data_IF_069021691039
#
_entry.id   IF_069021691039
#
_cell.length_a   1.000
_cell.length_b   1.000
_cell.length_c   1.000
_cell.angle_alpha   90.00
_cell.angle_beta   90.00
_cell.angle_gamma   90.00
#
_symmetry.space_group_name_H-M   'P 1'
#
loop_
_entity.id
_entity.type
_entity.pdbx_description
1 polymer ?
#
# COMPACT_ATOMS: atom_id res chain seq x y z
N UNK A 1 -5.01 -18.50 -28.76
CA UNK A 1 -5.92 -17.73 -28.62
C UNK A 1 -5.88 -16.84 -29.86
N UNK A 2 -5.26 -15.53 -29.90
CA UNK A 2 -5.65 -14.76 -30.80
C UNK A 2 -5.41 -15.28 -32.65
N UNK A 3 -4.97 -16.40 -32.61
CA UNK A 3 -5.08 -17.01 -34.55
C UNK A 3 -6.53 -17.45 -34.65
N UNK A 4 -6.87 -17.81 -33.37
CA UNK A 4 -7.85 -19.27 -33.11
C UNK A 4 -8.97 -18.43 -33.05
N UNK A 5 -8.96 -16.99 -32.33
CA UNK A 5 -10.36 -16.10 -32.17
C UNK A 5 -10.54 -14.93 -32.93
N UNK A 6 -9.55 -14.83 -33.29
CA UNK A 6 -9.75 -13.41 -34.25
C UNK A 6 -8.78 -13.08 -35.43
N UNK A 7 -8.38 -14.69 -36.05
CA UNK A 7 -8.04 -14.56 -37.39
C UNK A 7 -6.44 -14.26 -37.19
N UNK A 8 -6.06 -12.99 -36.88
CA UNK A 8 -4.54 -12.66 -36.29
C UNK A 8 -3.98 -12.63 -35.67
N UNK A 9 -2.78 -12.17 -35.02
CA UNK A 9 -1.80 -11.30 -34.51
C UNK A 9 -2.70 -10.72 -32.92
N UNK A 10 -2.61 -10.84 -31.78
CA UNK A 10 -3.28 -9.94 -30.91
C UNK A 10 -1.67 -9.32 -30.43
N UNK A 11 -2.42 -7.87 -30.51
CA UNK A 11 -1.19 -6.56 -29.89
C UNK A 11 -1.76 -7.14 -28.06
N UNK A 12 -0.61 -7.12 -27.27
CA UNK A 12 -0.70 -7.27 -25.60
C UNK A 12 0.32 -6.05 -24.99
N UNK A 13 -0.63 -5.36 -24.26
CA UNK A 13 -0.21 -4.40 -23.73
C UNK A 13 -0.28 -4.62 -22.01
N UNK A 14 1.10 -4.93 -21.81
CA UNK A 14 1.49 -5.10 -20.31
C UNK A 14 1.96 -3.58 -19.59
N UNK A 15 1.29 -2.94 -18.56
CA UNK A 15 1.11 -1.84 -17.68
C UNK A 15 1.98 -2.43 -16.43
N UNK A 16 2.76 -1.84 -15.89
CA UNK A 16 3.93 -1.80 -14.83
C UNK A 16 4.06 -1.01 -13.82
N UNK A 17 3.33 -1.06 -12.89
CA UNK A 17 3.78 0.50 -11.80
C UNK A 17 4.24 0.14 -11.01
N UNK A 18 5.21 1.00 -10.28
CA UNK A 18 6.47 0.98 -9.03
C UNK A 18 5.47 0.99 -7.91
N UNK A 19 6.07 0.03 -6.82
CA UNK A 19 5.68 -0.23 -5.74
C UNK A 19 5.73 1.26 -4.76
N UNK A 20 4.21 1.45 -4.69
CA UNK A 20 4.71 2.81 -3.48
C UNK A 20 3.99 2.30 -2.05
N UNK A 21 4.57 2.15 -0.77
CA UNK A 21 3.97 2.39 0.43
C UNK A 21 2.84 3.44 0.82
N UNK A 22 1.35 3.13 0.74
CA UNK A 22 0.94 4.15 1.33
C UNK A 22 0.11 3.66 3.02
N UNK A 23 -0.39 4.97 3.44
CA UNK A 23 -0.55 4.91 4.07
C UNK A 23 -2.01 3.78 4.73
N UNK A 24 -2.27 3.99 6.10
CA UNK A 24 -3.32 2.61 6.28
C UNK A 24 -3.46 1.69 5.47
N UNK A 25 -2.17 1.03 5.19
CA UNK A 25 -2.07 0.03 4.10
C UNK A 25 -1.28 -1.35 4.78
N UNK A 26 -1.53 -2.48 4.87
CA UNK A 26 -0.28 -3.44 5.40
C UNK A 26 1.14 -3.05 5.25
N UNK A 27 1.05 -2.58 3.83
CA UNK A 27 2.61 -2.44 3.32
C UNK A 27 3.02 -0.63 3.72
N UNK A 28 2.40 -0.04 5.27
CA UNK A 28 2.73 0.96 5.13
C UNK A 28 4.15 1.28 6.18
N UNK A 29 4.66 0.07 6.38
CA UNK A 29 5.87 -0.29 7.48
C UNK A 29 7.00 -0.65 6.06
N UNK A 30 6.71 -0.50 4.79
CA UNK A 30 7.42 -1.36 3.66
C UNK A 30 8.35 -0.16 3.18
N UNK A 31 10.03 -0.51 3.11
CA UNK A 31 10.22 0.43 1.96
C UNK A 31 10.25 0.61 0.61
N UNK A 32 10.20 1.28 0.10
CA UNK A 32 10.03 2.07 -1.45
C UNK A 32 11.57 1.47 -1.77
N UNK A 33 11.51 1.14 -3.59
CA UNK A 33 12.86 1.01 -4.12
C UNK A 33 13.80 2.84 -3.78
N UNK A 34 14.73 2.36 -4.19
CA UNK A 34 15.85 3.45 -4.80
C UNK A 34 15.56 3.55 -6.19
N UNK A 35 15.82 4.86 -6.52
CA UNK A 35 15.67 5.36 -8.79
C UNK A 35 16.49 4.21 -8.91
N UNK A 36 17.70 3.87 -8.55
CA UNK A 36 18.80 3.01 -9.31
C UNK A 36 18.07 1.62 -9.15
N UNK A 37 17.71 1.55 -7.87
CA UNK A 37 16.74 -0.31 -7.86
C UNK A 37 15.76 -0.26 -9.02
N UNK A 38 14.39 1.07 -9.15
CA UNK A 38 13.57 0.76 -10.01
C UNK A 38 14.09 0.52 -11.18
N UNK A 39 14.97 1.83 -11.63
CA UNK A 39 15.82 1.57 -12.91
C UNK A 39 16.08 -0.18 -13.34
N UNK A 40 17.21 -0.49 -12.41
CA UNK A 40 17.31 -2.01 -12.64
C UNK A 40 16.02 -2.58 -12.93
N UNK A 41 15.57 -2.91 -12.04
CA UNK A 41 14.05 -3.76 -12.67
C UNK A 41 13.35 -3.57 -13.66
N UNK A 42 12.86 -2.41 -14.15
CA UNK A 42 12.79 -1.42 -15.46
C UNK A 42 13.43 -1.76 -16.51
N UNK A 43 14.89 -2.03 -16.10
CA UNK A 43 15.59 -2.75 -17.54
C UNK A 43 15.79 -3.96 -17.93
N UNK A 44 15.67 -4.54 -17.00
CA UNK A 44 15.11 -6.13 -16.73
C UNK A 44 14.19 -6.35 -17.57
N UNK A 45 12.98 -5.66 -17.11
CA UNK A 45 11.45 -6.32 -17.27
C UNK A 45 11.70 -5.49 -19.25
N UNK A 46 12.20 -4.48 -19.32
CA UNK A 46 12.08 -4.09 -20.67
C UNK A 46 13.14 -4.95 -21.78
N UNK A 47 14.38 -5.74 -21.15
CA UNK A 47 15.11 -6.64 -21.98
C UNK A 47 13.72 -7.75 -22.31
N UNK A 48 13.40 -8.68 -21.07
CA UNK A 48 12.42 -10.14 -20.91
C UNK A 48 11.47 -9.51 -22.14
N UNK A 49 10.80 -8.13 -21.22
CA UNK A 49 9.42 -8.27 -21.89
C UNK A 49 9.42 -7.78 -23.57
N UNK A 50 10.26 -8.12 -24.31
CA UNK A 50 10.71 -7.68 -26.17
C UNK A 50 9.85 -8.95 -26.74
N UNK A 51 8.90 -8.71 -27.80
CA UNK A 51 8.73 -9.33 -28.95
C UNK A 51 7.48 -8.55 -30.22
N UNK A 52 7.51 -9.58 -31.00
CA UNK A 52 5.76 -8.99 -31.87
C UNK A 52 4.94 -9.25 -31.27
N UNK A 53 4.03 -7.96 -31.23
CA UNK A 53 2.86 -7.24 -30.76
C UNK A 53 2.93 -7.48 -29.10
N UNK A 54 3.94 -7.52 -28.20
CA UNK A 54 4.16 -7.22 -26.72
C UNK A 54 4.37 -5.24 -26.92
N UNK A 55 3.79 -4.80 -26.25
CA UNK A 55 3.63 -3.63 -25.54
C UNK A 55 3.78 -3.05 -24.33
N UNK A 56 5.14 -2.82 -23.70
CA UNK A 56 5.01 -2.92 -22.08
C UNK A 56 5.40 -1.14 -21.79
N UNK A 57 4.34 -0.69 -20.98
CA UNK A 57 4.12 0.67 -20.09
C UNK A 57 4.77 0.50 -18.92
N UNK A 58 5.21 1.81 -18.72
CA UNK A 58 5.79 1.94 -17.01
C UNK A 58 6.07 3.40 -16.79
N UNK A 59 6.06 3.71 -14.99
CA UNK A 59 5.95 5.01 -14.53
C UNK A 59 7.36 5.30 -14.57
N UNK A 60 7.71 6.73 -15.04
CA UNK A 60 8.91 6.99 -14.63
C UNK A 60 9.33 6.97 -13.23
N UNK A 61 10.72 6.51 -12.77
CA UNK A 61 10.94 6.39 -11.43
C UNK A 61 10.93 7.35 -10.57
N UNK A 62 11.29 8.94 -11.28
CA UNK A 62 11.36 10.32 -11.17
C UNK A 62 9.72 10.36 -10.59
N UNK A 63 8.58 9.95 -11.36
CA UNK A 63 7.45 10.64 -10.83
C UNK A 63 6.78 9.68 -9.42
N UNK A 64 7.74 8.04 -9.74
CA UNK A 64 6.98 7.61 -8.21
C UNK A 64 7.60 7.67 -7.35
N UNK A 65 8.88 8.22 -7.36
CA UNK A 65 9.30 8.79 -6.28
C UNK A 65 8.93 10.08 -5.07
N UNK A 66 8.41 11.37 -6.14
CA UNK A 66 7.80 11.92 -5.81
C UNK A 66 6.49 11.28 -5.32
N UNK A 67 5.96 10.84 -6.24
CA UNK A 67 4.53 9.62 -5.21
C UNK A 67 4.77 9.39 -3.81
N UNK A 68 5.80 8.53 -4.14
CA UNK A 68 6.41 7.90 -2.17
C UNK A 68 6.46 9.01 -1.13
N UNK A 69 7.22 10.59 -1.61
CA UNK A 69 7.55 11.34 -0.62
C UNK A 69 5.93 11.81 -0.21
N UNK A 70 5.21 12.33 -0.81
CA UNK A 70 4.04 12.82 -0.95
C UNK A 70 3.32 11.87 -0.04
N UNK A 71 2.95 10.52 -0.58
CA UNK A 71 2.02 9.49 0.46
C UNK A 71 2.37 9.27 1.78
N UNK A 72 4.07 9.25 1.83
CA UNK A 72 4.11 9.52 3.45
C UNK A 72 4.65 10.31 3.64
N UNK A 73 4.48 11.71 4.01
CA UNK A 73 4.95 13.05 4.17
C UNK A 73 4.53 13.42 5.87
N UNK A 74 5.14 13.86 6.45
CA UNK A 74 4.50 14.64 6.97
C UNK A 74 4.37 16.24 7.16
N UNK A 75 4.20 16.87 8.20
CA UNK A 75 4.06 18.82 8.25
C UNK A 75 5.14 19.17 7.38
N UNK A 76 6.02 18.76 7.36
CA UNK A 76 7.73 19.16 7.32
C UNK A 76 7.59 19.18 5.43
N UNK A 77 6.54 18.65 4.70
CA UNK A 77 6.36 18.68 3.54
C UNK A 77 5.82 19.87 2.98
N UNK A 78 5.15 20.17 3.79
CA UNK A 78 4.13 21.61 3.72
C UNK A 78 5.32 22.87 2.83
N UNK A 79 6.26 22.97 3.28
CA UNK A 79 7.29 23.94 3.01
C UNK A 79 8.09 23.21 1.56
N UNK A 80 8.42 22.14 1.62
CA UNK A 80 8.83 21.72 0.31
C UNK A 80 7.90 22.04 -1.10
N UNK A 81 6.74 21.65 -0.38
CA UNK A 81 5.71 22.26 -1.77
C UNK A 81 5.26 23.68 -1.96
N UNK A 82 5.84 23.97 -0.87
CA UNK A 82 5.70 25.74 -1.40
C UNK A 82 7.10 25.73 -2.18
N UNK A 83 8.31 25.55 -1.54
CA UNK A 83 9.45 25.79 -2.58
C UNK A 83 9.37 25.21 -3.80
N UNK A 84 8.61 24.11 -4.79
CA UNK A 84 8.18 22.99 -5.36
C UNK A 84 7.48 23.99 -6.29
N UNK A 85 6.45 24.95 -5.91
CA UNK A 85 5.54 25.56 -6.09
C UNK A 85 6.17 26.66 -7.12
N UNK A 86 6.78 27.03 -5.83
CA UNK A 86 7.84 28.73 -6.83
C UNK A 86 8.66 28.02 -7.65
N UNK A 87 9.56 26.87 -7.49
CA UNK A 87 10.60 26.78 -8.47
C UNK A 87 10.01 25.87 -9.72
N UNK A 88 9.50 25.44 -9.51
CA UNK A 88 8.91 24.14 -10.28
C UNK A 88 10.24 23.07 -10.07
N UNK A 89 10.78 22.62 -9.16
CA UNK A 89 11.76 21.56 -8.63
C UNK A 89 11.69 21.02 -7.70
N UNK A 90 11.17 19.37 -7.50
CA UNK A 90 11.26 18.88 -6.22
C UNK A 90 12.79 18.90 -5.44
N UNK A 91 13.41 18.15 -6.34
CA UNK A 91 14.65 18.02 -5.65
C UNK A 91 15.43 19.32 -4.84
N UNK A 92 15.15 20.35 -5.50
CA UNK A 92 15.64 21.36 -5.33
C UNK A 92 14.94 22.04 -4.33
N UNK A 93 13.93 22.32 -4.03
CA UNK A 93 13.04 22.19 -3.14
C UNK A 93 12.97 21.24 -1.59
N UNK A 94 13.87 20.38 -1.41
CA UNK A 94 13.96 19.14 -0.67
C UNK A 94 15.49 19.88 -0.04
N UNK A 95 16.29 20.59 -1.07
CA UNK A 95 17.56 20.78 -0.23
C UNK A 95 17.66 21.98 -0.05
N UNK A 96 16.65 22.98 -0.62
CA UNK A 96 16.51 24.17 0.15
C UNK A 96 15.59 24.65 1.28
N UNK A 97 14.69 23.36 1.53
CA UNK A 97 14.43 23.39 3.14
C UNK A 97 15.21 22.47 3.73
N UNK A 98 16.05 21.62 3.63
CA UNK A 98 17.02 21.03 4.51
C UNK A 98 16.39 19.93 4.76
N UNK A 99 15.69 19.22 3.79
CA UNK A 99 14.91 17.54 4.43
C UNK A 99 15.60 16.81 3.18
N UNK A 100 15.82 15.73 3.91
CA UNK A 100 16.02 14.62 2.89
C UNK A 100 14.98 13.42 2.33
N UNK A 101 14.66 14.05 1.16
CA UNK A 101 13.36 13.20 0.49
C UNK A 101 13.46 11.72 1.07
N UNK A 102 14.95 10.81 1.21
CA UNK A 102 14.94 9.33 1.19
C UNK A 102 14.23 8.87 3.14
N UNK A 103 14.67 9.78 4.03
CA UNK A 103 13.91 10.30 4.93
C UNK A 103 12.25 9.47 5.02
N UNK A 104 11.56 9.62 4.03
CA UNK A 104 10.25 9.54 3.83
C UNK A 104 10.49 7.88 2.89
N UNK A 105 10.83 7.29 2.14
CA UNK A 105 11.17 6.43 1.36
C UNK A 105 11.69 5.30 1.57
N UNK A 106 13.19 4.83 2.10
CA UNK A 106 14.12 4.40 2.24
C UNK A 106 13.90 3.81 2.93
N UNK A 107 13.72 4.00 4.03
CA UNK A 107 14.13 3.92 6.07
C UNK A 107 12.97 2.88 6.49
N UNK A 108 13.69 1.41 6.31
CA UNK A 108 12.88 0.62 7.28
C UNK A 108 12.34 1.17 8.66
N UNK A 109 10.78 0.72 8.76
CA UNK A 109 9.84 1.67 9.72
C UNK A 109 9.45 0.32 10.64
N UNK A 110 9.95 0.59 11.79
CA UNK A 110 9.19 -0.30 13.37
C UNK A 110 7.89 -0.24 13.41
N UNK A 111 7.80 -1.54 13.88
CA UNK A 111 5.92 -1.55 13.70
C UNK A 111 5.17 -0.84 15.20
N UNK A 112 5.81 -0.15 15.74
CA UNK A 112 5.54 0.86 17.10
C UNK A 112 5.49 1.93 16.60
N UNK A 113 6.63 2.50 15.67
CA UNK A 113 6.31 3.47 14.84
C UNK A 113 5.10 4.59 14.91
N UNK A 114 5.14 5.77 15.32
CA UNK A 114 3.90 6.88 15.22
C UNK A 114 3.59 7.74 13.82
N UNK A 115 2.77 7.02 13.34
CA UNK A 115 3.20 7.68 11.74
C UNK A 115 2.22 8.80 11.69
N UNK A 116 2.44 10.10 10.61
CA UNK A 116 2.04 11.29 10.51
C UNK A 116 0.51 11.02 10.63
N UNK A 117 0.32 9.92 9.21
CA UNK A 117 -1.33 9.85 9.12
C UNK A 117 -2.27 9.29 9.90
N UNK A 118 -1.67 9.01 11.26
CA UNK A 118 -2.23 8.45 12.00
C UNK A 118 -3.53 9.54 12.62
N UNK A 119 -3.49 10.87 12.65
CA UNK A 119 -4.25 11.95 12.82
C UNK A 119 -5.64 11.13 12.11
N UNK A 120 -5.74 10.91 10.80
CA UNK A 120 -6.89 10.29 10.25
C UNK A 120 -7.53 8.96 10.63
N UNK A 121 -8.45 8.77 11.32
CA UNK A 121 -9.16 7.41 11.84
C UNK A 121 -9.85 7.20 10.53
N UNK A 122 -9.61 5.94 9.81
CA UNK A 122 -9.85 5.12 8.86
C UNK A 122 -10.96 4.02 9.10
N UNK A 123 -10.98 3.98 10.46
CA UNK A 123 -11.81 2.82 10.92
C UNK A 123 -10.94 1.55 11.17
N UNK A 124 -9.94 1.36 10.12
CA UNK A 124 -9.52 -0.03 10.51
C UNK A 124 -8.07 0.58 11.53
N UNK A 125 -8.08 -0.31 12.81
CA UNK A 125 -7.02 -0.35 13.50
C UNK A 125 -5.70 -1.07 12.52
N UNK A 126 -4.70 -0.21 13.45
CA UNK A 126 -3.06 -0.64 12.86
C UNK A 126 -2.79 -1.99 12.95
N UNK A 127 -3.36 -2.63 14.49
CA UNK A 127 -2.95 -3.87 14.98
C UNK A 127 -3.36 -5.02 13.45
N UNK A 128 -4.81 -5.10 12.88
CA UNK A 128 -5.04 -5.52 11.67
C UNK A 128 -4.19 -5.23 10.40
N UNK A 129 -3.87 -3.99 10.45
CA UNK A 129 -2.82 -4.18 9.36
C UNK A 129 -1.52 -4.45 9.50
N UNK A 130 -0.86 -4.53 11.06
CA UNK A 130 0.28 -5.17 11.00
C UNK A 130 0.07 -6.47 10.95
N UNK A 131 -0.62 -7.24 11.49
CA UNK A 131 -1.55 -8.90 11.32
C UNK A 131 -1.15 -9.07 9.81
N UNK A 132 -1.39 -8.61 9.05
CA UNK A 132 -1.66 -8.75 7.63
C UNK A 132 -0.33 -8.72 7.21
N UNK A 133 0.41 -7.40 7.29
CA UNK A 133 1.99 -7.16 6.85
C UNK A 133 2.90 -8.47 7.27
N UNK A 134 3.00 -9.15 8.53
CA UNK A 134 3.18 -10.25 9.04
C UNK A 134 3.25 -11.29 7.64
N UNK A 135 1.68 -11.66 7.78
CA UNK A 135 1.39 -12.45 6.87
C UNK A 135 1.87 -12.75 5.54
N UNK A 136 2.27 -11.27 4.97
CA UNK A 136 2.35 -11.22 3.91
C UNK A 136 4.20 -11.38 3.55
N UNK A 137 4.75 -11.20 4.45
CA UNK A 137 6.27 -11.58 5.25
C UNK A 137 6.14 -13.19 4.84
N UNK A 138 5.32 -13.98 5.20
CA UNK A 138 5.43 -15.70 5.38
C UNK A 138 4.91 -16.24 4.01
N UNK A 139 4.75 -15.18 2.75
CA UNK A 139 4.13 -15.39 1.93
C UNK A 139 2.15 -15.94 2.08
N UNK A 140 1.82 -15.78 3.32
CA UNK A 140 0.32 -16.13 3.67
C UNK A 140 -0.45 -14.77 2.93
N UNK A 141 -1.89 -15.16 2.49
CA UNK A 141 -2.74 -14.10 2.04
C UNK A 141 -3.82 -14.55 3.13
N UNK A 142 -4.66 -13.18 3.42
CA UNK A 142 -6.02 -13.15 4.22
C UNK A 142 -6.79 -14.36 2.66
N UNK A 143 -8.22 -14.98 3.30
CA UNK A 143 -9.06 -14.91 2.66
C UNK A 143 -10.46 -13.35 2.63
N UNK A 144 -10.99 -13.45 1.58
CA UNK A 144 -12.18 -12.57 1.66
C UNK A 144 -12.71 -12.12 2.96
N UNK A 145 -13.24 -10.67 3.77
CA UNK A 145 -13.27 -10.54 4.80
C UNK A 145 -14.83 -10.65 4.58
N UNK A 146 -15.35 -11.14 4.21
CA UNK A 146 -17.03 -11.05 3.94
C UNK A 146 -16.94 -12.35 4.13
N UNK A 147 -16.47 -13.47 3.84
CA UNK A 147 -16.49 -14.78 4.22
C UNK A 147 -15.91 -14.97 5.83
N UNK A 148 -15.23 -14.32 6.36
CA UNK A 148 -14.99 -14.02 7.49
C UNK A 148 -14.61 -12.86 8.11
N UNK A 149 -15.00 -12.59 9.28
CA UNK A 149 -14.46 -11.42 9.77
C UNK A 149 -12.77 -11.78 10.78
N UNK A 150 -12.13 -10.84 10.27
CA UNK A 150 -11.04 -10.70 10.85
C UNK A 150 -10.56 -9.23 11.70
N UNK A 151 -11.68 -8.48 12.59
CA UNK A 151 -12.04 -7.66 12.91
C UNK A 151 -10.76 -6.39 13.14
N UNK A 152 -11.25 -5.93 11.88
CA UNK A 152 -10.15 -5.09 11.42
C UNK A 152 -10.48 -3.92 12.07
N UNK A 153 -11.75 -3.53 12.86
CA UNK A 153 -12.58 -2.08 13.27
C UNK A 153 -13.71 -1.43 12.78
N UNK A 154 -13.82 -1.89 11.39
CA UNK A 154 -15.04 -1.21 11.38
C UNK A 154 -16.46 -1.50 11.64
N UNK A 155 -16.43 -2.66 11.92
CA UNK A 155 -18.02 -3.28 12.67
C UNK A 155 -18.00 -2.62 14.18
N UNK A 156 -17.26 -2.41 15.37
CA UNK A 156 -17.26 -1.25 16.14
C UNK A 156 -17.35 -0.19 16.06
N UNK A 157 -16.53 0.22 14.63
CA UNK A 157 -16.37 2.14 14.60
C UNK A 157 -17.79 2.63 14.25
N UNK A 158 -18.68 1.77 13.52
CA UNK A 158 -19.93 1.98 13.05
C UNK A 158 -20.91 1.15 12.90
N UNK A 159 -20.93 0.99 14.43
CA UNK A 159 -21.95 0.08 15.09
C UNK A 159 -23.66 0.80 14.72
N UNK A 160 -23.91 2.03 15.09
CA UNK A 160 -24.72 2.35 14.91
C UNK A 160 -25.07 2.50 13.36
N UNK A 161 -24.25 3.04 12.53
CA UNK A 161 -24.80 2.80 10.97
C UNK A 161 -24.98 1.68 10.70
N UNK A 162 -24.56 0.63 10.64
CA UNK A 162 -24.60 -0.66 11.09
C UNK A 162 -26.18 -1.58 11.34
N UNK A 163 -26.62 -1.20 12.79
CA UNK A 163 -27.96 -1.26 13.13
C UNK A 163 -28.92 -0.85 12.53
N UNK A 164 -28.75 0.23 11.48
CA UNK A 164 -29.85 0.85 10.83
C UNK A 164 -29.50 0.09 9.32
N UNK A 165 -28.53 -0.10 8.79
CA UNK A 165 -28.05 -0.66 7.80
C UNK A 165 -29.03 -1.84 7.30
N UNK A 166 -29.87 -2.27 6.53
CA UNK A 166 -30.13 -3.63 5.93
C UNK A 166 -28.80 -4.67 5.89
N UNK A 167 -29.28 -5.94 6.44
CA UNK A 167 -28.33 -7.14 6.32
C UNK A 167 -26.92 -7.32 4.79
N UNK A 168 -28.41 -7.00 3.76
CA UNK A 168 -28.01 -6.90 2.60
C UNK A 168 -26.78 -6.08 2.33
N UNK A 169 -27.43 -4.94 2.56
CA UNK A 169 -26.79 -3.66 2.44
C UNK A 169 -25.18 -3.78 3.09
N UNK A 170 -24.91 -4.46 4.28
CA UNK A 170 -23.76 -4.31 4.91
C UNK A 170 -22.84 -5.65 4.96
N UNK A 171 -22.01 -5.22 3.18
CA UNK A 171 -21.26 -6.42 3.49
C UNK A 171 -20.37 -7.08 4.26
N UNK A 172 -20.12 -6.35 5.19
CA UNK A 172 -19.54 -7.17 6.44
C UNK A 172 -20.15 -8.20 7.13
N UNK A 173 -19.11 -9.53 6.95
CA UNK A 173 -19.98 -10.82 7.97
C UNK A 173 -20.65 -10.43 9.16
N UNK A 174 -21.80 -10.59 9.64
CA UNK A 174 -22.38 -10.95 11.06
C UNK A 174 -21.22 -11.39 12.05
N UNK A 175 -21.15 -11.05 13.00
CA UNK A 175 -20.01 -12.06 14.02
C UNK A 175 -20.55 -12.20 14.98
N UNK A 176 -19.96 -13.70 15.40
CA UNK A 176 -20.61 -13.98 16.39
C UNK A 176 -20.34 -13.36 17.64
N UNK A 177 -21.76 -13.37 18.49
CA UNK A 177 -21.55 -12.50 20.01
C UNK A 177 -20.18 -13.20 20.85
N UNK A 178 -19.74 -12.08 21.30
CA UNK A 178 -18.30 -12.82 22.15
C UNK A 178 -18.56 -14.04 23.25
N UNK A 179 -19.81 -14.45 23.61
CA UNK A 179 -20.21 -15.62 24.27
C UNK A 179 -20.19 -16.85 23.55
N UNK A 180 -20.51 -16.66 21.84
CA UNK A 180 -20.54 -17.63 21.37
C UNK A 180 -18.96 -18.03 20.00
N UNK A 181 -18.50 -17.08 20.71
CA UNK A 181 -16.94 -17.36 19.75
C UNK A 181 -16.41 -18.30 20.57
N UNK A 182 -15.85 -19.62 19.66
CA UNK A 182 -14.78 -20.29 20.36
C UNK A 182 -13.51 -20.34 20.76
N UNK A 183 -12.44 -20.22 21.18
CA UNK A 183 -11.13 -20.23 21.31
C UNK A 183 -10.35 -19.70 20.66
N UNK A 184 -10.05 -18.35 20.36
CA UNK A 184 -9.27 -17.64 18.81
C UNK A 184 -8.20 -18.43 18.61
N UNK A 185 -8.11 -18.21 17.35
CA UNK A 185 -6.57 -18.33 16.77
C UNK A 185 -5.78 -17.98 17.21
N UNK A 186 -4.17 -18.42 17.23
CA UNK A 186 -3.14 -17.93 17.97
C UNK A 186 -3.24 -17.01 17.44
N UNK A 187 -2.72 -16.19 18.68
CA UNK A 187 -2.40 -14.70 18.49
C UNK A 187 -0.97 -14.38 18.50
N UNK A 188 -0.31 -14.21 16.96
CA UNK A 188 1.25 -14.21 16.98
C UNK A 188 1.44 -12.89 17.84
N UNK A 189 2.29 -13.17 19.34
CA UNK A 189 3.05 -12.12 19.92
C UNK A 189 3.60 -11.21 19.16
N UNK A 190 3.47 -9.99 19.24
CA UNK A 190 4.31 -9.16 18.30
C UNK A 190 5.75 -8.64 19.32
N UNK A 191 5.77 -9.73 20.00
CA UNK A 191 6.74 -9.91 20.86
C UNK A 191 8.49 -10.86 20.76
N UNK A 192 7.30 -12.09 19.86
CA UNK A 192 8.65 -13.06 19.38
C UNK A 192 9.28 -12.59 17.86
N UNK A 193 9.25 -11.43 17.25
CA UNK A 193 9.65 -10.93 16.12
C UNK A 193 10.42 -9.96 16.55
N UNK A 194 11.73 -9.94 17.62
CA UNK A 194 12.86 -9.60 17.20
C UNK A 194 14.26 -10.14 17.41
#
# INVERSE_FOLDING_TARGET
MGRQILGNKVNVNAGVSTFVPKPHTPFQWSPADTREQILAKQSLLKRELRGPGLKLNWNHPDDTLLEAFLSRGDRRLGAVIYEAWKHGAWLEAFRVVGLDPYFYTHRERPIDETFPWEIVDVAVKKKFLAEDWFWSQRGQTRVDCRERCFACGILPKFTEVRMETPAEAWECPPVKPKHLRGKQAAVIPLAEIA
#
